data_IF_592250134078
#
_entry.id   IF_592250134078
#
_cell.length_a   1.000
_cell.length_b   1.000
_cell.length_c   1.000
_cell.angle_alpha   90.00
_cell.angle_beta   90.00
_cell.angle_gamma   90.00
#
_symmetry.space_group_name_H-M   'P 1'
#
loop_
_entity.id
_entity.type
_entity.pdbx_description
1 polymer ?
#
# COMPACT_ATOMS: atom_id res chain seq x y z
N UNK A 1 -24.46 4.03 -14.39
CA UNK A 1 -23.06 3.01 -14.30
C UNK A 1 -23.18 2.54 -12.92
N UNK A 2 -22.24 0.99 -13.29
CA UNK A 2 -22.17 0.05 -12.62
C UNK A 2 -20.77 0.00 -12.22
N UNK A 3 -20.85 -0.07 -11.12
CA UNK A 3 -19.43 -0.03 -10.43
C UNK A 3 -19.10 -1.42 -9.13
N UNK A 4 -17.83 -2.01 -9.73
CA UNK A 4 -17.08 -3.22 -9.19
C UNK A 4 -16.65 -2.80 -7.97
N UNK A 5 -16.77 -3.58 -6.86
CA UNK A 5 -16.24 -3.76 -5.38
C UNK A 5 -15.57 -4.69 -5.21
N UNK A 6 -14.02 -4.84 -4.92
CA UNK A 6 -12.80 -5.55 -4.92
C UNK A 6 -12.31 -5.69 -3.72
N UNK A 7 -12.81 -7.18 -2.81
CA UNK A 7 -11.85 -7.22 -1.44
C UNK A 7 -11.71 -8.68 -1.27
N UNK A 8 -10.64 -9.65 -0.31
CA UNK A 8 -10.77 -10.38 -0.34
C UNK A 8 -11.89 -11.29 0.33
N UNK A 9 -11.89 -12.82 -0.25
CA UNK A 9 -13.23 -13.27 0.19
C UNK A 9 -13.11 -13.29 2.15
N UNK A 10 -12.33 -13.50 2.66
CA UNK A 10 -12.28 -13.39 4.28
C UNK A 10 -10.71 -12.31 4.65
N UNK A 11 -11.56 -11.67 5.62
CA UNK A 11 -10.33 -10.78 6.04
C UNK A 11 -10.33 -11.04 7.52
N UNK A 12 -9.21 -11.48 8.05
CA UNK A 12 -8.99 -11.58 9.36
C UNK A 12 -8.15 -10.17 9.99
N UNK A 13 -8.78 -9.66 11.33
CA UNK A 13 -8.37 -8.76 11.86
C UNK A 13 -8.29 -8.88 13.41
N UNK A 14 -7.36 -8.29 13.70
CA UNK A 14 -7.47 -7.93 15.31
C UNK A 14 -6.13 -9.02 16.15
N UNK A 15 -6.27 -8.77 17.38
CA UNK A 15 -4.52 -9.63 17.95
C UNK A 15 -4.76 -10.97 18.20
N UNK A 16 -3.42 -11.76 17.95
CA UNK A 16 -3.59 -13.08 17.54
C UNK A 16 -4.77 -13.99 16.66
N UNK A 17 -5.13 -12.75 15.19
CA UNK A 17 -5.98 -13.58 14.30
C UNK A 17 -4.82 -14.48 13.42
N UNK A 18 -3.90 -14.07 13.82
CA UNK A 18 -2.97 -15.58 12.86
C UNK A 18 -3.36 -16.95 12.94
N UNK A 19 -3.65 -17.66 14.38
CA UNK A 19 -4.60 -18.83 14.84
C UNK A 19 -5.93 -18.83 14.10
N UNK A 20 -6.48 -18.05 13.60
CA UNK A 20 -7.47 -18.50 12.92
C UNK A 20 -7.21 -18.32 11.44
N UNK A 21 -6.31 -17.85 11.28
CA UNK A 21 -5.77 -17.69 9.58
C UNK A 21 -5.39 -19.62 9.31
N UNK A 22 -4.53 -20.27 10.40
CA UNK A 22 -4.07 -21.46 10.18
C UNK A 22 -5.08 -22.03 10.43
N UNK A 23 -6.44 -22.17 11.31
CA UNK A 23 -7.53 -22.95 11.12
C UNK A 23 -8.17 -22.74 9.70
N UNK A 24 -8.60 -21.36 8.95
CA UNK A 24 -9.02 -21.19 7.98
C UNK A 24 -8.09 -21.94 6.49
N UNK A 25 -7.24 -22.06 6.66
CA UNK A 25 -6.20 -22.19 5.40
C UNK A 25 -6.14 -23.93 5.68
N UNK A 26 -6.65 -24.90 6.81
CA UNK A 26 -6.50 -26.29 7.01
C UNK A 26 -7.99 -26.82 6.84
N UNK A 27 -9.16 -25.61 6.93
CA UNK A 27 -10.69 -26.26 6.06
C UNK A 27 -10.63 -25.85 5.12
N UNK A 28 -9.53 -24.99 4.03
CA UNK A 28 -9.41 -25.12 2.58
C UNK A 28 -8.96 -26.16 2.30
N UNK A 29 -8.04 -27.10 3.11
CA UNK A 29 -7.67 -28.35 2.80
C UNK A 29 -6.40 -28.07 1.62
N UNK A 30 -5.60 -27.10 1.87
CA UNK A 30 -3.59 -26.99 1.26
C UNK A 30 -3.23 -27.61 1.99
N UNK A 31 -1.98 -27.91 1.22
CA UNK A 31 -1.45 -29.25 2.26
C UNK A 31 0.51 -28.42 2.51
N UNK A 32 0.67 -27.61 1.37
CA UNK A 32 1.91 -27.04 1.25
C UNK A 32 2.32 -25.42 0.67
N UNK A 33 2.41 -24.95 1.64
CA UNK A 33 2.59 -23.51 1.68
C UNK A 33 4.17 -22.73 1.07
N UNK A 34 4.11 -21.90 -0.07
CA UNK A 34 5.19 -21.27 -0.15
C UNK A 34 5.10 -19.89 0.54
N UNK A 35 6.01 -19.57 1.60
CA UNK A 35 6.30 -18.35 2.42
C UNK A 35 6.80 -17.92 1.75
N UNK A 36 6.77 -16.54 1.25
CA UNK A 36 7.19 -15.53 0.58
C UNK A 36 7.70 -14.43 1.52
N UNK A 37 8.89 -13.91 1.72
CA UNK A 37 9.12 -12.90 2.57
C UNK A 37 10.58 -12.21 2.75
N UNK A 38 11.04 -11.60 3.61
CA UNK A 38 12.41 -11.09 3.36
C UNK A 38 13.14 -11.77 4.95
N UNK A 39 14.58 -11.04 4.72
CA UNK A 39 15.31 -12.10 5.95
C UNK A 39 15.03 -11.43 7.01
N UNK A 40 14.85 -10.08 7.13
CA UNK A 40 15.21 -9.57 8.57
C UNK A 40 13.83 -9.98 9.19
N UNK A 41 12.33 -10.10 8.26
CA UNK A 41 11.05 -11.00 9.35
C UNK A 41 11.58 -12.29 9.82
N UNK A 42 13.07 -13.47 9.34
CA UNK A 42 13.21 -14.38 9.79
C UNK A 42 14.18 -14.01 10.91
N UNK A 43 14.98 -13.38 10.55
CA UNK A 43 15.63 -12.58 11.87
C UNK A 43 15.06 -12.28 13.18
N UNK A 44 14.06 -11.96 12.83
CA UNK A 44 13.23 -11.24 14.36
C UNK A 44 11.79 -12.41 14.72
N UNK A 45 12.27 -13.21 13.65
CA UNK A 45 11.50 -14.12 14.50
C UNK A 45 9.65 -14.27 14.12
N UNK A 46 9.59 -13.45 13.46
CA UNK A 46 8.24 -13.39 12.69
C UNK A 46 8.11 -14.44 12.07
N UNK A 47 8.40 -15.31 11.13
CA UNK A 47 8.50 -16.34 10.15
C UNK A 47 8.29 -17.43 11.13
N UNK A 48 8.88 -17.54 12.50
CA UNK A 48 9.01 -18.60 13.15
C UNK A 48 7.10 -18.74 13.88
N UNK A 49 6.37 -17.55 13.86
CA UNK A 49 5.00 -17.65 14.35
C UNK A 49 4.48 -17.91 13.25
N UNK A 50 4.52 -17.77 12.19
CA UNK A 50 3.47 -18.62 10.98
C UNK A 50 3.96 -19.86 10.81
N UNK A 51 5.22 -20.61 10.56
CA UNK A 51 5.45 -21.95 10.59
C UNK A 51 5.24 -22.70 12.08
N UNK A 52 5.17 -21.83 13.09
CA UNK A 52 4.55 -22.76 14.25
C UNK A 52 3.45 -23.11 14.24
N UNK A 53 2.42 -22.06 13.60
CA UNK A 53 0.47 -21.90 12.80
C UNK A 53 0.92 -22.92 12.08
N UNK A 54 1.64 -23.70 10.84
CA UNK A 54 1.25 -24.19 9.95
C UNK A 54 1.73 -25.61 10.71
N UNK A 55 2.53 -25.79 11.44
CA UNK A 55 2.99 -26.94 11.77
C UNK A 55 1.83 -27.48 12.84
N UNK A 56 1.29 -26.83 13.90
CA UNK A 56 0.14 -27.34 14.24
C UNK A 56 -1.14 -27.87 13.81
N UNK A 57 -1.07 -27.23 12.37
CA UNK A 57 -2.70 -27.82 11.52
C UNK A 57 -1.75 -28.72 10.41
N UNK A 58 -0.54 -29.34 10.73
CA UNK A 58 0.09 -30.14 9.62
C UNK A 58 0.38 -29.72 8.14
N UNK A 59 0.21 -28.58 8.08
CA UNK A 59 0.60 -27.97 6.79
C UNK A 59 1.99 -27.86 6.54
N UNK A 60 2.40 -28.18 5.49
CA UNK A 60 4.02 -28.43 5.39
C UNK A 60 4.38 -26.84 4.33
N UNK A 61 5.22 -26.50 4.54
CA UNK A 61 5.67 -25.27 4.01
C UNK A 61 7.12 -25.36 3.59
N UNK A 62 7.86 -24.48 2.39
CA UNK A 62 8.80 -24.06 1.93
C UNK A 62 9.14 -22.44 2.04
N UNK A 63 10.06 -21.68 2.63
CA UNK A 63 10.78 -20.82 2.63
C UNK A 63 11.75 -19.81 0.96
N UNK A 64 10.61 -18.96 1.22
CA UNK A 64 11.62 -17.27 -0.03
C UNK A 64 11.52 -16.55 0.72
N UNK A 65 12.48 -16.39 1.35
CA UNK A 65 13.37 -14.81 2.13
C UNK A 65 14.19 -14.13 1.36
N UNK A 66 13.87 -14.28 0.06
CA UNK A 66 15.24 -13.43 -0.59
C UNK A 66 14.27 -11.99 -1.85
N UNK A 67 13.14 -11.78 -0.76
CA UNK A 67 12.37 -10.63 -1.11
C UNK A 67 13.22 -9.60 -1.10
N UNK A 68 13.15 -8.39 -1.68
CA UNK A 68 13.63 -6.98 -1.28
C UNK A 68 13.17 -5.77 -1.65
N UNK A 69 13.33 -4.79 -0.67
CA UNK A 69 12.43 -3.81 -0.84
C UNK A 69 12.24 -3.42 -2.51
N UNK A 70 10.57 -3.20 -3.06
CA UNK A 70 10.67 -2.94 -4.42
C UNK A 70 11.19 -4.31 -5.26
N UNK A 71 10.15 -5.19 -4.91
CA UNK A 71 10.54 -6.63 -5.74
C UNK A 71 11.03 -6.63 -6.97
N UNK A 72 11.84 -7.35 -7.35
CA UNK A 72 11.91 -7.20 -8.87
C UNK A 72 11.66 -8.48 -9.58
N UNK A 73 11.99 -8.24 -11.36
CA UNK A 73 11.73 -9.86 -12.10
C UNK A 73 12.27 -10.93 -11.56
N UNK A 74 13.64 -10.69 -11.06
CA UNK A 74 14.29 -12.06 -10.49
C UNK A 74 13.79 -12.42 -9.02
N UNK A 75 13.22 -11.67 -8.26
CA UNK A 75 12.15 -12.17 -7.20
C UNK A 75 11.24 -12.63 -7.35
N UNK A 76 10.29 -12.86 -8.07
CA UNK A 76 9.47 -13.46 -8.94
C UNK A 76 9.76 -15.05 -9.83
N UNK A 77 10.58 -14.57 -10.28
CA UNK A 77 11.13 -16.27 -11.09
C UNK A 77 11.59 -16.63 -9.96
N UNK A 78 12.90 -16.41 -9.24
CA UNK A 78 13.39 -17.15 -8.16
C UNK A 78 12.32 -18.08 -7.22
N UNK A 79 11.63 -16.92 -6.60
CA UNK A 79 10.36 -17.38 -5.95
C UNK A 79 9.46 -18.61 -6.63
N UNK A 80 9.46 -18.44 -7.72
CA UNK A 80 8.36 -19.54 -8.57
C UNK A 80 9.49 -20.78 -8.54
N UNK A 81 10.62 -20.74 -9.01
CA UNK A 81 11.61 -21.65 -9.46
C UNK A 81 11.16 -22.62 -7.50
N UNK A 82 11.05 -22.06 -6.21
CA UNK A 82 11.13 -22.32 -5.17
C UNK A 82 9.82 -23.21 -5.03
N UNK A 83 8.70 -22.54 -5.07
CA UNK A 83 7.76 -23.26 -5.50
C UNK A 83 6.68 -24.40 -5.87
N UNK A 84 8.43 -24.37 -7.17
CA UNK A 84 7.92 -25.41 -8.47
C UNK A 84 8.35 -26.80 -7.49
N UNK A 85 9.77 -26.59 -7.41
CA UNK A 85 10.15 -27.54 -7.01
C UNK A 85 9.84 -28.42 -5.67
N UNK A 86 9.23 -27.48 -4.65
CA UNK A 86 8.90 -28.23 -3.64
C UNK A 86 7.17 -28.48 -3.67
N UNK A 87 6.61 -28.24 -4.69
CA UNK A 87 5.07 -28.85 -5.30
C UNK A 87 4.80 -27.81 -3.96
N UNK A 88 4.06 -27.10 -3.84
CA UNK A 88 3.52 -26.19 -3.25
C UNK A 88 2.32 -25.69 -4.00
N UNK A 89 0.96 -25.56 -2.98
CA UNK A 89 -0.13 -25.96 -3.81
C UNK A 89 -0.95 -24.27 -3.19
N UNK A 90 -0.40 -23.35 -2.62
CA UNK A 90 -0.99 -22.06 -2.26
C UNK A 90 0.73 -21.38 -1.81
N UNK A 91 0.20 -19.77 -1.73
CA UNK A 91 1.22 -18.95 -1.47
C UNK A 91 0.76 -18.30 -0.23
N UNK A 92 1.65 -18.35 0.34
CA UNK A 92 1.55 -17.15 1.52
C UNK A 92 2.51 -15.99 2.14
N UNK A 93 2.18 -14.57 1.85
CA UNK A 93 3.02 -14.16 1.54
C UNK A 93 2.84 -13.47 3.18
N UNK A 94 4.24 -13.22 3.67
CA UNK A 94 4.70 -12.96 4.51
C UNK A 94 4.98 -11.05 4.97
N UNK A 95 4.18 -10.42 5.17
CA UNK A 95 5.46 -8.59 5.12
C UNK A 95 4.30 -7.62 4.80
N UNK A 96 5.28 -6.54 4.39
CA UNK A 96 4.85 -5.62 3.82
C UNK A 96 4.56 -5.50 2.03
N UNK A 97 4.17 -4.48 1.68
CA UNK A 97 4.19 -4.42 -0.11
C UNK A 97 4.65 -4.92 -0.70
N UNK A 98 5.92 -4.82 -0.09
CA UNK A 98 7.13 -5.61 -1.26
C UNK A 98 7.29 -7.52 -1.30
N UNK A 99 6.61 -8.01 -0.26
CA UNK A 99 6.64 -9.19 -0.20
C UNK A 99 5.08 -10.00 -0.54
N UNK A 100 4.43 -8.96 -0.22
CA UNK A 100 2.92 -9.42 -1.22
C UNK A 100 2.81 -9.25 -2.48
N UNK A 101 3.45 -8.18 -2.88
CA UNK A 101 3.62 -7.88 -4.24
C UNK A 101 4.12 -9.06 -5.02
N UNK A 102 5.60 -9.51 -4.43
CA UNK A 102 6.47 -10.86 -5.36
C UNK A 102 5.56 -12.03 -5.07
N UNK A 103 4.91 -11.75 -3.90
CA UNK A 103 4.17 -13.11 -3.59
C UNK A 103 2.67 -13.32 -4.65
N UNK A 104 2.24 -12.31 -5.51
CA UNK A 104 1.40 -12.11 -6.04
C UNK A 104 1.92 -12.55 -7.86
N UNK A 105 2.77 -11.91 -7.67
CA UNK A 105 3.93 -12.25 -9.21
C UNK A 105 4.20 -13.55 -9.01
N UNK A 106 4.63 -14.57 -8.02
CA UNK A 106 4.85 -16.36 -8.30
C UNK A 106 3.40 -16.42 -8.25
N UNK A 107 2.78 -16.45 -7.70
CA UNK A 107 1.17 -17.08 -7.88
C UNK A 107 0.28 -16.66 -9.14
N UNK A 108 0.74 -16.05 -9.55
CA UNK A 108 -0.02 -15.09 -10.86
C UNK A 108 1.28 -16.45 -11.89
N UNK A 109 2.15 -16.41 -11.81
CA UNK A 109 2.54 -16.86 -13.03
C UNK A 109 2.75 -18.60 -13.13
N UNK A 110 2.36 -18.81 -11.39
CA UNK A 110 2.13 -20.34 -11.22
C UNK A 110 1.12 -20.90 -11.91
N UNK A 111 0.36 -20.17 -12.28
CA UNK A 111 -1.14 -20.60 -12.62
C UNK A 111 -1.02 -20.09 -14.41
N UNK A 112 -0.83 -19.06 -15.11
CA UNK A 112 -0.71 -18.47 -16.09
C UNK A 112 0.43 -18.75 -17.02
N UNK A 113 1.84 -19.02 -16.18
CA UNK A 113 2.76 -19.29 -17.01
C UNK A 113 3.16 -17.69 -17.86
N UNK A 114 4.25 -18.00 -18.87
CA UNK A 114 4.80 -16.55 -19.28
C UNK A 114 5.78 -15.80 -18.89
N UNK A 115 5.83 -14.62 -19.12
CA UNK A 115 7.21 -13.66 -18.22
C UNK A 115 5.95 -13.10 -17.27
N UNK A 116 6.82 -12.29 -16.21
CA UNK A 116 5.64 -11.54 -15.21
C UNK A 116 5.40 -10.25 -16.36
N UNK A 117 6.52 -9.46 -16.93
CA UNK A 117 6.21 -8.37 -17.72
C UNK A 117 5.10 -8.67 -18.60
N UNK A 118 4.40 -10.08 -19.07
CA UNK A 118 3.51 -9.79 -20.03
C UNK A 118 1.84 -9.62 -19.26
N UNK A 119 1.89 -9.53 -17.94
CA UNK A 119 1.10 -8.85 -17.31
C UNK A 119 1.04 -7.60 -16.61
N UNK A 120 1.58 -6.45 -17.03
CA UNK A 120 1.92 -5.52 -16.91
C UNK A 120 0.76 -4.50 -17.43
N UNK A 121 0.29 -3.91 -17.03
CA UNK A 121 -1.18 -2.95 -17.28
C UNK A 121 -2.32 -3.60 -16.54
N UNK A 122 -3.40 -3.63 -17.07
CA UNK A 122 -4.82 -3.95 -16.70
C UNK A 122 -5.96 -5.13 -16.97
N UNK A 123 -6.22 -5.99 -16.40
CA UNK A 123 -6.55 -7.80 -16.81
C UNK A 123 -6.37 -8.44 -17.52
N UNK A 124 -4.60 -7.78 -17.50
CA UNK A 124 -4.07 -9.32 -18.34
C UNK A 124 -3.66 -10.37 -18.23
N UNK A 125 -4.06 -10.89 -17.21
CA UNK A 125 -4.08 -12.41 -16.72
C UNK A 125 -5.51 -13.52 -17.30
N UNK A 126 -5.55 -14.55 -17.68
CA UNK A 126 -6.73 -15.31 -18.08
C UNK A 126 -6.84 -16.45 -16.86
N UNK A 127 -6.52 -16.26 -16.14
CA UNK A 127 -7.00 -17.46 -15.05
C UNK A 127 -6.48 -16.66 -13.63
N UNK A 128 -6.91 -16.94 -12.44
CA UNK A 128 -6.89 -16.89 -10.86
C UNK A 128 -5.17 -16.99 -11.08
N UNK A 129 -4.77 -15.75 -10.19
CA UNK A 129 -3.72 -16.41 -8.92
C UNK A 129 -3.50 -17.98 -8.52
N UNK A 130 -2.48 -18.84 -8.75
CA UNK A 130 -1.96 -19.78 -6.89
C UNK A 130 -2.95 -19.13 -5.57
N UNK A 131 -3.65 -20.13 -4.79
CA UNK A 131 -4.56 -19.33 -3.93
C UNK A 131 -3.17 -18.69 -2.80
N UNK A 132 -4.04 -17.26 -2.19
CA UNK A 132 -2.38 -17.03 -1.50
C UNK A 132 -3.50 -16.01 -0.50
N UNK A 133 -2.60 -16.43 0.65
CA UNK A 133 -2.98 -15.96 1.89
C UNK A 133 -1.80 -14.56 2.14
N UNK A 134 -2.54 -13.27 2.43
CA UNK A 134 -1.77 -12.27 2.73
C UNK A 134 -1.48 -12.27 4.02
N UNK A 135 -0.26 -12.35 5.06
CA UNK A 135 -0.35 -11.63 5.98
C UNK A 135 0.58 -10.91 6.02
N UNK A 136 0.16 -9.62 6.89
CA UNK A 136 0.86 -8.21 6.81
C UNK A 136 1.21 -8.11 7.78
N UNK A 137 2.49 -7.17 7.84
CA UNK A 137 3.55 -6.48 9.18
C UNK A 137 3.87 -5.29 9.08
N UNK A 138 3.24 -4.78 7.93
CA UNK A 138 2.97 -2.99 7.94
C UNK A 138 1.50 -2.21 7.74
N UNK A 139 1.72 -1.47 8.77
CA UNK A 139 0.00 -0.50 8.35
C UNK A 139 0.35 0.34 7.37
N UNK A 140 -0.15 0.06 6.22
CA UNK A 140 0.57 0.96 5.46
C UNK A 140 -0.01 0.72 3.89
N UNK A 141 0.00 -0.35 3.03
CA UNK A 141 0.21 -0.46 1.81
C UNK A 141 -1.54 -0.87 1.64
N UNK A 142 -2.26 -1.94 2.16
CA UNK A 142 -3.15 -2.96 1.69
C UNK A 142 -2.61 -3.66 0.63
N UNK A 143 -1.81 -4.51 0.48
CA UNK A 143 -0.92 -4.95 -0.45
C UNK A 143 -1.89 -6.23 -0.18
N UNK A 144 -1.83 -6.83 1.15
CA UNK A 144 -2.30 -8.44 1.47
C UNK A 144 -4.00 -8.08 0.96
N UNK A 145 -4.78 -6.88 0.47
CA UNK A 145 -5.95 -7.03 0.30
C UNK A 145 -6.36 -6.64 -1.24
N UNK A 146 -5.39 -5.93 -1.79
CA UNK A 146 -5.49 -4.98 -3.28
C UNK A 146 -5.55 -6.10 -4.23
N UNK A 147 -5.72 -5.86 -5.63
CA UNK A 147 -5.71 -6.51 -7.02
C UNK A 147 -4.32 -5.57 -7.64
N UNK A 148 -3.58 -4.85 -7.09
CA UNK A 148 -2.48 -4.41 -7.48
C UNK A 148 -1.31 -5.63 -6.91
N UNK A 149 -0.25 -4.81 -7.91
CA UNK A 149 1.23 -5.79 -7.59
C UNK A 149 2.35 -4.92 -8.41
N UNK A 150 3.57 -4.39 -7.80
CA UNK A 150 4.21 -3.49 -8.25
C UNK A 150 5.62 -4.23 -8.34
N UNK A 151 6.17 -3.86 -9.34
CA UNK A 151 7.02 -5.34 -9.64
C UNK A 151 8.25 -4.83 -10.53
N UNK A 152 9.80 -4.12 -10.08
CA UNK A 152 11.12 -3.70 -10.66
C UNK A 152 11.34 -4.37 -12.20
N UNK A 153 11.08 -3.84 -13.16
CA UNK A 153 11.53 -4.20 -14.13
C UNK A 153 13.17 -4.35 -14.06
N UNK A 154 14.11 -4.77 -13.84
CA UNK A 154 15.91 -3.88 -13.92
C UNK A 154 16.18 -3.58 -14.66
N UNK A 155 15.68 -4.62 -16.18
CA UNK A 155 16.16 -4.15 -17.42
C UNK A 155 15.43 -2.58 -18.12
N UNK A 156 14.45 -2.44 -17.82
CA UNK A 156 14.02 -1.42 -18.38
C UNK A 156 14.23 -0.06 -17.34
N UNK A 157 14.58 -0.38 -15.90
CA UNK A 157 14.13 0.63 -14.97
C UNK A 157 13.12 0.99 -14.51
N UNK A 158 12.04 0.31 -14.49
CA UNK A 158 10.63 0.96 -14.75
C UNK A 158 9.91 -0.19 -13.38
N UNK A 159 9.12 0.58 -12.81
CA UNK A 159 8.41 -0.10 -11.80
C UNK A 159 7.22 -0.77 -12.73
N UNK A 160 6.42 -1.63 -13.10
CA UNK A 160 5.24 -2.30 -13.68
C UNK A 160 4.33 -2.10 -12.28
N UNK A 161 3.65 -2.02 -13.42
CA UNK A 161 1.85 -1.84 -12.52
C UNK A 161 1.27 -3.49 -12.65
N UNK A 162 1.20 -3.99 -12.31
CA UNK A 162 0.08 -5.18 -12.37
C UNK A 162 -1.02 -5.00 -11.96
N UNK A 163 -2.41 -4.82 -12.71
CA UNK A 163 -3.73 -4.49 -12.16
C UNK A 163 -4.59 -5.47 -12.51
N UNK A 164 -4.55 -6.50 -11.40
CA UNK A 164 -5.77 -7.83 -12.02
C UNK A 164 -6.55 -7.95 -10.93
N UNK A 165 -8.04 -8.63 -11.12
CA UNK A 165 -8.82 -9.09 -10.02
C UNK A 165 -8.22 -9.99 -9.76
N UNK A 166 -7.53 -10.96 -10.30
CA UNK A 166 -7.14 -12.14 -9.96
C UNK A 166 -5.98 -12.06 -9.09
N UNK A 167 -5.38 -11.18 -8.76
CA UNK A 167 -3.85 -11.04 -7.86
C UNK A 167 -4.63 -10.70 -6.24
N UNK A 168 -6.11 -10.13 -6.20
CA UNK A 168 -6.91 -10.17 -4.98
C UNK A 168 -6.48 -11.76 -4.07
N UNK A 169 -6.01 -11.44 -2.66
CA UNK A 169 -5.79 -12.83 -1.82
C UNK A 169 -7.00 -13.09 -1.61
N UNK A 170 -7.21 -14.58 -1.36
CA UNK A 170 -8.47 -15.25 -0.65
C UNK A 170 -8.60 -15.04 0.51
N UNK A 171 -7.46 -15.03 1.52
CA UNK A 171 -7.21 -14.51 2.91
C UNK A 171 -6.58 -13.20 3.17
N UNK A 172 -6.88 -12.39 3.55
CA UNK A 172 -6.43 -11.33 4.21
C UNK A 172 -5.63 -11.26 5.93
N UNK A 173 -4.79 -11.03 6.83
CA UNK A 173 -4.54 -11.42 7.55
C UNK A 173 -3.59 -10.18 8.38
N UNK A 174 -4.51 -9.37 9.15
CA UNK A 174 -4.28 -8.06 10.04
C UNK A 174 -3.84 -8.08 11.48
N UNK A 175 -3.00 -9.15 11.99
CA UNK A 175 -2.54 -9.63 13.42
C UNK A 175 -1.56 -7.86 14.26
N UNK A 176 -1.93 -7.44 14.40
CA UNK A 176 -1.08 -6.45 15.21
C UNK A 176 -0.13 -6.84 15.90
N UNK A 177 0.08 -8.23 16.47
CA UNK A 177 0.96 -8.54 17.14
C UNK A 177 2.04 -8.94 16.32
N UNK A 178 1.89 -8.79 14.79
CA UNK A 178 3.12 -8.96 13.73
C UNK A 178 3.90 -7.88 13.46
N UNK A 179 3.24 -6.71 13.72
CA UNK A 179 3.28 -5.02 13.34
C UNK A 179 4.08 -4.90 14.58
N UNK A 180 4.50 -4.91 15.95
CA UNK A 180 4.91 -4.41 16.80
C UNK A 180 6.39 -4.16 16.92
N UNK A 181 7.30 -5.20 16.37
CA UNK A 181 8.79 -4.81 15.71
C UNK A 181 9.01 -3.71 14.99
N UNK A 182 7.73 -2.94 14.17
CA UNK A 182 8.16 -2.03 13.25
C UNK A 182 8.95 -0.73 13.95
N UNK A 183 9.87 -0.41 13.14
CA UNK A 183 10.32 0.99 13.68
C UNK A 183 9.61 2.12 13.68
N UNK A 184 10.28 3.11 14.37
CA UNK A 184 9.31 4.19 14.26
C UNK A 184 9.47 4.94 12.73
N UNK A 185 10.04 5.01 12.07
CA UNK A 185 10.38 5.82 10.79
C UNK A 185 9.54 4.92 10.08
N UNK A 186 9.58 3.60 10.06
CA UNK A 186 8.74 2.60 8.99
C UNK A 186 7.25 2.73 9.44
N UNK A 187 6.78 3.17 10.71
CA UNK A 187 5.72 3.41 11.14
C UNK A 187 4.83 4.70 10.91
N UNK A 188 5.86 6.22 10.89
CA UNK A 188 5.47 6.92 10.34
C UNK A 188 5.32 7.07 8.89
N UNK A 189 6.34 6.50 8.36
CA UNK A 189 6.37 6.52 6.30
C UNK A 189 5.17 5.75 5.95
N UNK A 190 4.85 4.37 6.82
CA UNK A 190 3.44 3.56 6.21
C UNK A 190 2.21 4.21 6.56
N UNK A 191 2.56 5.18 7.94
CA UNK A 191 0.51 5.47 8.52
C UNK A 191 0.61 6.55 7.82
N UNK A 192 1.50 7.61 7.48
CA UNK A 192 1.51 8.92 6.21
C UNK A 192 1.50 8.00 4.56
N UNK A 193 1.04 7.08 4.09
CA UNK A 193 1.24 6.04 2.89
C UNK A 193 -0.28 5.76 3.16
N UNK A 194 -0.55 5.18 4.19
CA UNK A 194 -2.01 5.10 4.31
C UNK A 194 -3.02 6.38 4.01
N UNK A 195 -3.31 7.22 5.05
CA UNK A 195 -3.55 8.57 4.89
C UNK A 195 -3.57 9.26 3.62
N UNK A 196 -2.45 8.75 2.69
CA UNK A 196 -2.58 9.12 1.00
C UNK A 196 -2.94 8.40 0.19
N UNK A 197 -3.44 7.28 0.47
CA UNK A 197 -4.34 6.31 -0.03
C UNK A 197 -5.85 6.71 0.55
N UNK A 198 -6.55 7.13 1.59
CA UNK A 198 -7.55 7.23 1.50
C UNK A 198 -7.84 8.51 1.49
N UNK A 199 -6.87 9.73 0.82
CA UNK A 199 -7.42 11.49 0.66
C UNK A 199 -7.23 11.34 -0.76
N UNK A 200 -6.14 10.56 -1.19
CA UNK A 200 -6.66 10.21 -2.57
C UNK A 200 -7.75 9.41 -3.18
N UNK A 201 -8.17 8.62 -2.66
CA UNK A 201 -9.52 7.64 -3.21
C UNK A 201 -10.62 8.59 -2.55
N UNK A 202 -10.67 9.41 -1.65
CA UNK A 202 -11.63 9.80 -1.20
C UNK A 202 -12.01 11.01 -2.31
N UNK A 203 -10.76 11.93 -2.77
CA UNK A 203 -11.37 13.31 -3.59
C UNK A 203 -10.56 12.50 -4.90
N UNK A 204 -10.83 10.95 -5.21
CA UNK A 204 -10.85 10.67 -6.67
C UNK A 204 -12.08 10.63 -8.04
N UNK A 205 -11.75 11.22 -8.88
CA UNK A 205 -13.25 10.76 -9.57
C UNK A 205 -14.06 10.00 -9.74
N UNK A 206 -13.54 8.73 -9.76
CA UNK A 206 -14.54 7.66 -9.18
C UNK A 206 -14.92 6.63 -8.28
N UNK A 207 -14.66 7.61 -7.22
CA UNK A 207 -15.02 7.52 -5.70
C UNK A 207 -16.65 7.60 -6.07
N UNK A 208 -16.76 6.29 -4.66
CA UNK A 208 -18.42 5.93 -4.13
C UNK A 208 -18.37 6.62 -2.87
N UNK A 209 -20.09 5.87 -2.71
CA UNK A 209 -20.27 6.02 -1.23
C UNK A 209 -19.73 4.98 -0.32
N UNK A 210 -19.53 3.59 -0.99
CA UNK A 210 -18.59 2.24 -0.16
C UNK A 210 -17.18 3.19 -0.21
N UNK A 211 -16.31 3.85 -0.99
CA UNK A 211 -15.18 4.19 -0.96
C UNK A 211 -15.25 5.13 0.09
N UNK A 212 -15.94 6.10 0.14
CA UNK A 212 -15.91 7.33 1.04
C UNK A 212 -16.16 6.86 2.48
N UNK A 213 -16.88 5.94 2.56
CA UNK A 213 -17.11 5.25 4.22
C UNK A 213 -15.63 5.04 4.50
N UNK A 214 -15.42 4.15 3.74
CA UNK A 214 -14.25 3.41 3.86
C UNK A 214 -12.83 4.48 4.07
N UNK A 215 -12.58 6.03 3.57
CA UNK A 215 -11.52 6.58 3.45
C UNK A 215 -11.92 7.52 4.38
N UNK A 216 -13.26 7.77 4.69
CA UNK A 216 -12.86 8.73 6.04
C UNK A 216 -13.20 8.17 7.45
N UNK A 217 -13.32 6.91 7.38
CA UNK A 217 -12.82 5.81 8.70
C UNK A 217 -11.64 5.96 8.73
N UNK A 218 -10.72 5.36 7.53
CA UNK A 218 -9.14 5.35 7.61
C UNK A 218 -8.68 6.49 8.07
N UNK A 219 -9.04 7.75 7.81
CA UNK A 219 -8.34 9.39 7.92
C UNK A 219 -8.49 9.29 9.00
N UNK A 220 -10.07 9.05 10.07
CA UNK A 220 -10.42 9.42 10.86
C UNK A 220 -9.32 8.82 12.52
N UNK A 221 -9.01 7.03 11.83
CA UNK A 221 -8.18 6.32 12.87
C UNK A 221 -6.49 6.74 12.88
N UNK A 222 -6.27 6.94 11.51
CA UNK A 222 -5.28 7.62 11.45
C UNK A 222 -4.78 8.86 11.94
N UNK A 223 -5.52 9.64 12.31
CA UNK A 223 -5.58 10.81 12.99
C UNK A 223 -5.52 10.49 14.47
N UNK A 224 -6.04 9.52 14.95
CA UNK A 224 -6.47 9.50 16.19
C UNK A 224 -5.21 9.01 16.54
N UNK A 225 -4.22 7.63 15.88
CA UNK A 225 -3.68 6.52 16.16
C UNK A 225 -2.54 6.46 16.08
N UNK A 226 -1.94 7.52 14.70
CA UNK A 226 -0.65 7.24 13.75
C UNK A 226 0.25 7.56 15.04
N UNK A 227 0.20 8.96 15.59
CA UNK A 227 1.50 9.42 16.68
C UNK A 227 1.83 8.59 17.47
N UNK A 228 0.80 8.05 18.23
CA UNK A 228 0.53 6.64 19.39
C UNK A 228 1.31 5.92 18.93
N UNK A 229 0.74 5.28 17.85
CA UNK A 229 1.91 4.24 17.07
C UNK A 229 3.24 4.46 17.12
N UNK A 230 3.49 5.39 16.65
CA UNK A 230 4.90 6.31 16.20
C UNK A 230 5.88 6.56 17.74
N UNK A 231 5.09 6.93 18.75
CA UNK A 231 5.86 7.08 20.16
C UNK A 231 5.90 5.81 20.59
N UNK A 232 4.72 4.90 20.72
CA UNK A 232 5.19 3.80 20.97
C UNK A 232 4.70 2.65 20.59
N UNK A 233 5.29 2.11 20.11
CA UNK A 233 5.44 0.93 19.05
C UNK A 233 5.17 -0.45 19.77
N UNK A 234 5.28 -0.58 20.83
CA UNK A 234 4.55 -1.53 21.61
C UNK A 234 2.93 -1.47 21.95
N UNK A 235 2.31 -0.69 21.89
CA UNK A 235 0.83 0.07 22.09
C UNK A 235 0.41 -0.93 20.92
N UNK A 236 0.03 -1.81 21.47
CA UNK A 236 -1.24 -3.14 20.44
C UNK A 236 -2.90 -2.41 20.37
N UNK A 237 -2.74 -1.49 20.93
CA UNK A 237 -4.41 -0.86 20.90
C UNK A 237 -3.90 -0.23 18.89
N UNK A 238 -3.18 0.90 19.62
CA UNK A 238 -2.90 1.97 18.31
C UNK A 238 -2.46 1.21 17.30
N UNK A 239 -1.77 -0.36 17.34
CA UNK A 239 -1.12 -1.14 16.06
C UNK A 239 -2.54 -1.85 15.59
N UNK A 240 -3.25 -2.05 16.42
CA UNK A 240 -4.44 -2.69 15.73
C UNK A 240 -5.23 -1.62 15.32
N UNK A 241 -5.88 -0.54 15.40
CA UNK A 241 -6.51 0.62 14.89
C UNK A 241 -5.69 1.06 13.57
N UNK A 242 -4.30 1.44 13.49
CA UNK A 242 -3.96 1.39 12.45
C UNK A 242 -3.77 0.48 11.33
N UNK A 243 -4.05 -1.55 11.69
CA UNK A 243 -4.17 -2.12 10.89
C UNK A 243 -5.40 -1.98 10.45
N UNK A 244 -6.69 -1.53 10.93
CA UNK A 244 -7.86 -1.23 10.50
C UNK A 244 -8.09 -0.38 9.61
N UNK A 245 -6.98 1.07 10.19
CA UNK A 245 -7.02 2.14 9.34
C UNK A 245 -6.73 1.74 7.69
N UNK A 246 -5.17 1.20 7.93
CA UNK A 246 -4.62 0.89 6.48
C UNK A 246 -5.78 0.21 5.79
N UNK A 247 -6.07 -1.14 6.18
CA UNK A 247 -7.01 -2.15 5.46
C UNK A 247 -7.95 -1.10 4.72
N UNK A 248 -8.78 -0.27 5.75
CA UNK A 248 -9.59 0.32 5.23
C UNK A 248 -9.75 1.37 3.76
N UNK A 249 -8.37 2.01 4.18
CA UNK A 249 -7.23 2.73 3.08
C UNK A 249 -6.99 1.79 2.12
N UNK A 250 -6.41 1.14 1.84
CA UNK A 250 -6.75 -0.29 0.77
C UNK A 250 -8.15 -0.38 0.38
N UNK A 251 -9.62 -0.52 0.96
CA UNK A 251 -10.49 -0.96 0.52
C UNK A 251 -11.06 0.29 -0.54
N UNK A 252 -10.54 1.49 0.17
CA UNK A 252 -10.93 2.63 -0.55
C UNK A 252 -9.79 2.91 -1.76
N UNK A 253 -9.12 2.94 -1.88
CA UNK A 253 -7.81 2.98 -3.09
C UNK A 253 -7.81 2.14 -3.90
N UNK A 254 -8.54 0.76 -3.69
CA UNK A 254 -8.97 -0.55 -4.67
C UNK A 254 -9.87 -0.36 -5.53
N UNK A 255 -10.72 0.54 -4.86
CA UNK A 255 -11.72 0.21 -6.08
C UNK A 255 -12.05 2.19 -6.43
N UNK A 256 -11.90 3.24 -5.99
CA UNK A 256 -11.57 4.01 -6.62
C UNK A 256 -10.14 4.99 -6.81
N UNK A 257 -9.38 4.21 -7.21
CA UNK A 257 -7.81 4.45 -7.63
C UNK A 257 -7.49 5.50 -6.90
N UNK A 258 -6.07 6.27 -7.32
CA UNK A 258 -5.38 6.87 -6.65
C UNK A 258 -5.37 7.88 -7.68
N UNK A 259 -3.86 9.06 -7.18
CA UNK A 259 -4.17 9.97 -7.84
C UNK A 259 -3.02 10.40 -8.58
N UNK A 260 -2.17 12.19 -8.00
CA UNK A 260 -0.97 12.80 -8.57
C UNK A 260 0.23 12.25 -7.38
N UNK A 261 -0.52 12.62 -6.21
CA UNK A 261 0.60 11.89 -5.43
C UNK A 261 1.15 10.99 -5.37
N UNK A 262 0.48 9.28 -5.45
CA UNK A 262 1.35 8.08 -6.24
C UNK A 262 1.65 8.44 -7.28
N UNK A 263 1.44 8.76 -8.54
CA UNK A 263 1.76 8.91 -9.90
C UNK A 263 3.31 9.64 -9.53
N UNK A 264 3.74 10.49 -8.77
CA UNK A 264 5.05 11.46 -8.58
C UNK A 264 5.81 10.45 -7.61
N UNK A 265 4.83 9.96 -6.41
CA UNK A 265 6.06 9.48 -5.71
C UNK A 265 6.49 8.14 -6.60
N UNK A 266 5.84 7.42 -7.42
CA UNK A 266 6.38 5.98 -7.86
C UNK A 266 7.74 6.86 -9.21
N UNK A 267 7.74 8.03 -9.50
CA UNK A 267 8.73 7.90 -10.06
C UNK A 267 10.25 8.33 -9.15
N UNK A 268 10.10 8.90 -8.43
CA UNK A 268 10.97 8.91 -6.95
C UNK A 268 11.51 8.23 -6.59
N UNK A 269 10.46 7.19 -6.21
CA UNK A 269 11.31 5.33 -5.76
C UNK A 269 11.73 5.01 -6.93
N UNK A 270 11.50 5.30 -8.55
CA UNK A 270 12.34 4.03 -9.37
C UNK A 270 13.10 5.05 -9.39
N UNK A 271 13.01 6.34 -10.06
CA UNK A 271 14.77 6.92 -10.20
C UNK A 271 15.59 7.58 -9.02
N UNK A 272 15.47 7.35 -8.10
CA UNK A 272 16.03 7.91 -6.93
C UNK A 272 16.48 6.27 -6.26
N UNK A 273 15.36 5.60 -6.02
CA UNK A 273 14.72 4.59 -5.14
C UNK A 273 14.69 5.03 -3.63
N UNK A 274 14.18 5.99 -3.34
CA UNK A 274 13.32 6.10 -2.31
C UNK A 274 12.45 5.84 -1.40
N UNK A 275 12.26 5.93 -0.33
CA UNK A 275 10.98 5.40 0.69
C UNK A 275 9.58 5.49 0.20
N UNK A 276 8.94 4.51 -0.29
CA UNK A 276 7.91 5.35 -1.17
C UNK A 276 6.90 5.90 -0.14
N UNK A 277 6.27 5.56 1.24
CA UNK A 277 5.22 6.25 2.16
C UNK A 277 6.00 7.39 2.32
N UNK A 278 7.56 7.62 2.59
CA UNK A 278 7.81 9.07 3.06
C UNK A 278 7.59 9.91 1.36
N UNK A 279 8.09 9.61 -0.10
CA UNK A 279 7.72 10.31 -1.08
C UNK A 279 6.65 10.85 -1.30
N UNK A 280 5.41 10.06 -0.90
CA UNK A 280 3.99 10.37 -0.75
C UNK A 280 3.59 11.11 0.74
N UNK A 281 4.00 11.21 1.67
CA UNK A 281 3.69 11.97 2.81
C UNK A 281 4.61 13.28 2.53
N UNK A 282 5.39 13.67 1.79
CA UNK A 282 6.25 15.13 1.27
C UNK A 282 5.15 15.73 0.45
N UNK A 283 4.60 15.12 -0.52
CA UNK A 283 3.57 15.27 -2.19
C UNK A 283 2.63 15.58 -1.61
N UNK A 284 1.78 14.85 -0.38
CA UNK A 284 0.43 14.93 -0.79
C UNK A 284 -0.07 16.39 0.12
N UNK A 285 0.49 17.26 0.82
CA UNK A 285 -0.10 18.33 1.20
C UNK A 285 0.11 19.20 -0.57
N UNK A 286 0.78 19.22 -1.23
CA UNK A 286 1.06 19.88 -2.07
C UNK A 286 0.46 19.73 -3.22
N UNK A 287 0.13 18.31 -3.49
CA UNK A 287 -0.85 18.29 -4.91
C UNK A 287 -2.32 17.92 -4.11
N UNK A 288 -2.49 17.79 -2.73
CA UNK A 288 -4.02 18.64 -1.90
C UNK A 288 -3.92 20.36 -2.53
N UNK A 289 -3.16 21.10 -1.71
CA UNK A 289 -3.13 22.64 -2.95
C UNK A 289 -3.65 22.60 -4.31
N UNK A 290 -2.54 21.80 -5.04
CA UNK A 290 -3.09 21.57 -6.55
C UNK A 290 -4.47 21.40 -6.47
N UNK A 291 -5.03 20.20 -6.29
CA UNK A 291 -6.48 19.93 -6.07
C UNK A 291 -7.95 20.70 -5.56
N UNK A 292 -7.35 21.54 -4.97
CA UNK A 292 -7.99 22.37 -3.87
C UNK A 292 -9.06 23.19 -4.42
N UNK A 293 -8.66 23.44 -5.82
CA UNK A 293 -9.59 24.66 -7.49
C UNK A 293 -10.88 23.76 -7.48
N UNK A 294 -10.77 22.16 -7.47
CA UNK A 294 -11.85 21.42 -7.72
C UNK A 294 -12.64 20.76 -6.35
N UNK A 295 -11.72 20.84 -5.42
CA UNK A 295 -12.31 19.47 -3.93
C UNK A 295 -12.50 19.93 -3.05
N UNK A 296 -12.02 21.45 -2.77
CA UNK A 296 -12.14 22.13 -1.51
C UNK A 296 -13.25 21.62 -0.92
N UNK A 297 -14.48 21.73 -0.85
CA UNK A 297 -15.45 20.62 -0.44
C UNK A 297 -15.33 19.78 0.52
N UNK A 298 -14.64 18.34 -0.16
CA UNK A 298 -13.77 17.47 0.29
C UNK A 298 -12.72 17.42 0.90
N UNK A 299 -11.91 18.08 1.00
CA UNK A 299 -10.86 18.68 1.82
C UNK A 299 -11.42 18.93 2.89
N UNK A 300 -12.33 20.07 2.92
CA UNK A 300 -12.71 20.47 4.21
C UNK A 300 -13.60 19.32 4.76
N UNK A 301 -14.06 18.67 4.35
CA UNK A 301 -14.70 17.45 5.21
C UNK A 301 -13.22 16.48 5.46
N UNK A 302 -12.43 15.90 4.90
CA UNK A 302 -11.11 15.82 5.39
C UNK A 302 -10.80 16.43 6.64
N UNK A 303 -10.46 17.75 6.83
CA UNK A 303 -10.50 18.20 7.94
C UNK A 303 -10.72 18.33 8.93
N UNK A 304 -12.03 18.25 8.84
CA UNK A 304 -13.48 17.97 10.46
C UNK A 304 -13.00 16.29 10.63
N UNK A 305 -12.89 15.44 9.73
CA UNK A 305 -12.74 14.23 9.76
C UNK A 305 -11.28 13.98 10.73
N UNK A 306 -10.43 14.30 10.55
CA UNK A 306 -9.27 14.46 11.11
C UNK A 306 -9.22 15.64 12.67
N UNK A 307 -10.42 16.45 12.92
CA UNK A 307 -10.74 16.75 14.20
C UNK A 307 -10.47 18.26 14.53
N UNK A 308 -10.41 19.07 12.75
CA UNK A 308 -10.19 20.15 12.78
C UNK A 308 -11.72 20.66 13.06
N UNK A 309 -11.76 22.21 13.62
CA UNK A 309 -12.91 22.79 13.47
C UNK A 309 -13.48 23.48 12.13
N UNK A 310 -14.20 23.06 11.41
CA UNK A 310 -14.98 24.21 10.50
C UNK A 310 -16.00 24.93 10.16
N UNK A 311 -16.37 25.01 11.70
CA UNK A 311 -17.89 26.07 11.90
C UNK A 311 -17.33 27.53 11.30
N UNK A 312 -18.01 27.84 10.41
CA UNK A 312 -18.06 29.30 10.13
C UNK A 312 -17.16 29.37 9.06
N UNK A 313 -15.95 28.09 8.55
CA UNK A 313 -15.43 28.58 7.23
C UNK A 313 -15.85 28.08 5.84
N UNK A 314 -15.45 28.73 5.36
CA UNK A 314 -15.73 28.24 3.73
C UNK A 314 -15.05 27.18 2.92
N UNK A 315 -15.61 26.48 2.17
CA UNK A 315 -15.04 25.44 1.75
C UNK A 315 -13.54 25.35 1.20
N UNK A 316 -13.07 26.45 1.04
CA UNK A 316 -11.66 26.86 0.40
C UNK A 316 -10.76 26.94 1.94
N UNK A 317 -11.43 27.72 2.73
CA UNK A 317 -10.73 27.63 4.04
C UNK A 317 -10.68 26.16 4.68
N UNK A 318 -11.63 25.56 4.83
CA UNK A 318 -11.85 24.48 5.07
C UNK A 318 -10.44 23.26 4.51
N UNK A 319 -10.45 23.00 3.35
CA UNK A 319 -9.34 22.80 2.67
C UNK A 319 -7.59 23.19 2.90
N UNK A 320 -7.94 24.32 3.13
CA UNK A 320 -6.58 25.13 3.59
C UNK A 320 -6.18 24.40 5.15
N UNK A 321 -7.22 24.37 5.79
CA UNK A 321 -6.83 23.91 7.23
C UNK A 321 -6.57 22.48 7.13
N UNK A 322 -7.06 21.16 6.03
CA UNK A 322 -7.04 20.20 5.83
C UNK A 322 -5.51 20.24 5.45
N UNK A 323 -4.93 20.55 4.95
CA UNK A 323 -3.76 20.55 4.41
C UNK A 323 -2.34 20.94 5.13
N UNK A 324 -3.20 22.11 6.14
CA UNK A 324 -2.13 22.64 7.21
C UNK A 324 -2.10 21.42 8.62
N UNK A 325 -3.21 20.47 8.68
CA UNK A 325 -3.36 19.40 9.62
C UNK A 325 -2.58 18.10 8.76
N UNK A 326 -2.39 18.54 7.28
CA UNK A 326 -1.83 17.31 6.86
C UNK A 326 0.00 17.60 7.08
N UNK A 327 0.29 18.28 6.85
CA UNK A 327 1.63 18.89 7.20
C UNK A 327 2.28 18.55 8.93
N UNK A 328 1.34 19.47 9.63
CA UNK A 328 1.74 18.80 10.91
C UNK A 328 1.70 17.74 11.38
N UNK A 329 0.39 16.84 10.55
CA UNK A 329 1.28 15.42 11.38
C UNK A 329 2.66 15.05 10.59
N UNK A 330 2.33 15.19 9.67
CA UNK A 330 3.72 14.43 8.97
C UNK A 330 4.76 15.20 10.09
N UNK A 331 4.86 16.14 10.25
CA UNK A 331 6.00 16.98 11.42
C UNK A 331 5.89 15.97 12.28
N UNK A 332 4.90 15.93 13.09
CA UNK A 332 4.87 15.47 14.46
C UNK A 332 5.11 14.29 14.11
N UNK A 333 5.32 13.21 13.26
CA UNK A 333 5.24 11.58 12.92
C UNK A 333 6.98 11.55 12.46
N UNK A 334 7.61 12.90 12.35
CA UNK A 334 9.24 12.98 11.88
C UNK A 334 9.37 12.85 10.47
N UNK A 335 7.95 12.87 9.35
CA UNK A 335 8.60 12.74 7.78
C UNK A 335 9.71 14.35 7.78
N UNK A 336 10.47 13.57 6.62
CA UNK A 336 11.39 15.03 6.15
C UNK A 336 11.17 16.21 5.99
N UNK A 337 10.96 17.27 5.92
CA UNK A 337 10.60 18.38 4.95
C UNK A 337 10.23 18.68 3.76
N UNK A 338 11.44 18.04 3.19
CA UNK A 338 10.89 18.26 1.65
C UNK A 338 12.04 17.65 0.79
N UNK A 339 12.04 16.94 -0.05
CA UNK A 339 12.61 16.21 -1.55
C UNK A 339 13.67 16.45 -1.56
N UNK A 340 14.40 18.03 -1.21
CA UNK A 340 15.68 18.70 -1.04
C UNK A 340 16.38 17.81 -0.31
N UNK A 341 15.96 17.66 1.14
CA UNK A 341 16.46 16.66 1.96
C UNK A 341 17.00 15.03 1.87
N UNK A 342 16.32 14.19 0.87
CA UNK A 342 16.39 12.84 0.05
C UNK A 342 17.01 13.10 -1.06
N UNK A 343 18.14 14.46 -1.36
CA UNK A 343 18.83 14.64 -2.57
C UNK A 343 18.26 14.37 -3.97
N UNK A 344 17.02 14.84 -3.56
CA UNK A 344 16.26 15.12 -5.18
C UNK A 344 16.81 16.21 -5.89
N UNK A 345 16.90 16.15 -6.98
CA UNK A 345 17.46 17.81 -7.84
C UNK A 345 16.33 18.30 -8.86
N UNK A 346 15.88 19.41 -9.01
CA UNK A 346 15.85 20.86 -9.99
C UNK A 346 15.83 19.84 -11.69
N UNK A 347 16.96 19.66 -11.79
CA UNK A 347 17.75 18.96 -12.84
C UNK A 347 16.55 17.84 -13.67
N UNK A 348 16.19 16.93 -12.52
CA UNK A 348 15.45 15.63 -13.22
C UNK A 348 14.04 16.16 -13.16
N UNK A 349 13.01 17.15 -12.68
CA UNK A 349 11.72 17.49 -12.76
C UNK A 349 11.03 17.28 -14.29
N UNK A 350 11.58 17.87 -15.27
CA UNK A 350 10.66 17.54 -16.54
C UNK A 350 10.49 15.61 -17.01
N UNK A 351 11.99 15.03 -16.81
CA UNK A 351 11.84 13.59 -16.51
C UNK A 351 10.91 13.00 -15.63
N UNK A 352 10.66 13.52 -14.57
CA UNK A 352 9.95 12.80 -13.33
C UNK A 352 8.05 13.30 -13.67
N UNK A 353 8.12 14.58 -14.14
CA UNK A 353 7.01 15.03 -14.25
C UNK A 353 6.52 14.19 -15.45
N UNK A 354 7.06 14.10 -16.81
CA UNK A 354 6.73 13.21 -17.98
C UNK A 354 6.05 11.75 -18.02
N UNK A 355 7.12 11.57 -16.78
CA UNK A 355 6.54 9.57 -16.58
C UNK A 355 5.39 10.04 -15.50
N UNK A 356 5.10 10.61 -14.84
CA UNK A 356 4.28 10.97 -13.70
C UNK A 356 2.58 11.03 -13.96
N UNK A 357 2.58 11.94 -15.60
CA UNK A 357 1.75 12.22 -16.40
C UNK A 357 0.96 10.91 -16.95
N UNK A 358 2.26 9.80 -16.77
CA UNK A 358 2.20 8.61 -17.91
C UNK A 358 1.22 7.51 -16.69
N UNK A 359 1.61 8.03 -15.79
CA UNK A 359 0.70 6.74 -14.53
C UNK A 359 -0.19 6.95 -14.05
N UNK A 360 -0.87 5.34 -14.64
CA UNK A 360 -2.16 5.28 -14.43
C UNK A 360 -3.01 5.77 -13.08
N UNK A 361 -2.15 5.82 -11.90
CA UNK A 361 -2.44 6.61 -10.97
C UNK A 361 -3.33 7.76 -11.17
N UNK A 362 -2.78 9.02 -12.03
CA UNK A 362 -2.83 10.11 -12.57
C UNK A 362 -4.22 10.33 -12.95
N UNK A 363 -4.18 9.43 -13.74
CA UNK A 363 -6.20 9.21 -14.63
C UNK A 363 -7.48 9.79 -13.67
N UNK A 364 -7.08 8.92 -12.51
CA UNK A 364 -8.60 9.94 -11.34
C UNK A 364 -8.03 10.67 -10.33
N UNK A 365 -6.95 10.94 -10.64
CA UNK A 365 -7.05 12.65 -10.20
C UNK A 365 -8.15 13.97 -10.30
N UNK A 366 -8.60 14.80 -9.16
CA UNK A 366 -9.57 15.25 -9.65
C UNK A 366 -9.76 16.45 -10.74
N UNK A 367 -8.39 16.76 -10.54
CA UNK A 367 -7.68 17.94 -11.57
C UNK A 367 -6.50 17.17 -12.43
N UNK A 368 -7.09 17.63 -13.75
CA UNK A 368 -5.86 16.51 -14.64
C UNK A 368 -4.67 17.78 -14.67
N UNK A 369 -3.05 17.59 -14.98
CA UNK A 369 -2.90 19.01 -14.96
C UNK A 369 -1.61 18.52 -16.34
N UNK A 370 -0.98 19.68 -16.30
CA UNK A 370 0.32 19.79 -17.51
C UNK A 370 1.14 19.58 -17.51
N UNK A 371 2.30 19.67 -17.93
CA UNK A 371 3.56 19.17 -17.37
C UNK A 371 4.19 20.47 -15.98
N UNK A 372 3.78 21.22 -16.98
CA UNK A 372 4.67 22.14 -16.11
C UNK A 372 3.83 22.56 -14.82
N UNK A 373 2.30 22.31 -14.68
CA UNK A 373 2.09 22.15 -13.14
C UNK A 373 2.36 20.95 -12.21
N UNK A 374 2.97 20.02 -12.78
CA UNK A 374 3.64 18.57 -12.08
C UNK A 374 4.60 18.88 -12.17
N UNK A 375 5.57 20.02 -12.43
CA UNK A 375 6.87 20.24 -12.53
C UNK A 375 6.61 21.14 -11.03
N UNK A 376 5.67 22.55 -11.47
CA UNK A 376 5.46 23.06 -9.98
C UNK A 376 4.99 22.73 -8.48
N UNK A 377 4.34 21.37 -8.93
CA UNK A 377 3.95 20.76 -7.25
C UNK A 377 4.95 20.18 -6.90
N UNK A 378 6.29 19.28 -8.00
CA UNK A 378 7.77 18.81 -7.14
C UNK A 378 8.46 20.02 -6.46
N UNK A 379 8.08 21.16 -7.53
CA UNK A 379 9.10 22.77 -6.72
C UNK A 379 8.49 23.17 -5.57
N UNK A 380 7.34 22.84 -5.49
CA UNK A 380 6.80 23.60 -4.21
C UNK A 380 6.98 22.81 -2.95
N UNK A 381 7.37 21.03 -3.37
CA UNK A 381 7.88 20.28 -2.37
C UNK A 381 9.30 19.76 -2.09
N UNK A 382 9.87 20.96 -2.24
CA UNK A 382 11.49 20.91 -1.95
C UNK A 382 11.20 21.27 -0.94
#
# INVERSE_FOLDING_TARGET
MSYKFFMPAISLMGANCLEDAGNQVAELGFKKALIVTDKVLGQIGIVKKVTDVLESKNIEFAIYDETKPNPTVKNVNDGLSVLKENNCDFVISLGGGSAHDCAKGIALLATNGGEIKDYEGVDQSKKPQLPMVGINTTAGTGSEMTLFAIITDEERHIKMALVDKHLTPIIAVNDPMLMLAMPKSLTAATGMDALTHAVEAYVSTIATPITDACAEKAIELISEYLVKAVENGEDVEARDMMAYAEYLAGMAFNNASLGYVHAMAHQLGGFYNLPHGVCNAILLPHVQEYNKAVSAKRLAKVAKIMGGNIDGLTDEQGADLCIDMIKSLSQTVGIPEGLNVLGVKESDFETLSTNALKDACGLTNPKQASLEEIIAIFKAAM
#
